data_IF_555044119038
#
_entry.id   IF_555044119038
#
_cell.length_a   1.000
_cell.length_b   1.000
_cell.length_c   1.000
_cell.angle_alpha   90.00
_cell.angle_beta   90.00
_cell.angle_gamma   90.00
#
_symmetry.space_group_name_H-M   'P 1'
#
loop_
_entity.id
_entity.type
_entity.pdbx_description
1 polymer ?
#
# COMPACT_ATOMS: atom_id res chain seq x y z
N UNK A 1 16.39 18.19 -31.94
CA UNK A 1 15.80 18.15 -30.67
C UNK A 1 15.14 16.97 -30.46
N UNK A 2 15.55 15.88 -29.51
CA UNK A 2 14.13 14.91 -29.11
C UNK A 2 14.30 15.62 -27.72
N UNK A 3 12.66 15.66 -27.78
CA UNK A 3 11.83 15.39 -26.70
C UNK A 3 12.00 14.18 -25.98
N UNK A 4 12.77 13.77 -24.79
CA UNK A 4 12.87 12.95 -24.16
C UNK A 4 11.47 13.33 -23.32
N UNK A 5 10.38 12.48 -23.55
CA UNK A 5 9.18 12.32 -22.23
C UNK A 5 9.83 11.50 -21.05
N UNK A 6 9.32 11.81 -20.04
CA UNK A 6 9.75 11.24 -18.82
C UNK A 6 9.48 10.26 -18.46
N UNK A 7 10.79 9.38 -18.27
CA UNK A 7 10.79 7.81 -18.06
C UNK A 7 9.64 7.03 -16.44
N UNK A 8 9.38 7.88 -15.93
CA UNK A 8 8.18 7.65 -14.82
C UNK A 8 7.25 6.96 -15.69
N UNK A 9 5.98 7.25 -16.67
CA UNK A 9 4.99 6.49 -16.77
C UNK A 9 5.23 5.58 -17.35
N UNK A 10 7.07 5.07 -18.19
CA UNK A 10 6.38 3.65 -18.99
C UNK A 10 7.08 2.86 -17.11
N UNK A 11 7.95 3.05 -16.54
CA UNK A 11 7.84 1.95 -15.19
C UNK A 11 6.94 1.57 -14.31
N UNK A 12 5.73 2.79 -14.50
CA UNK A 12 4.88 2.47 -13.79
C UNK A 12 3.52 1.35 -14.26
N UNK A 13 3.11 1.47 -15.36
CA UNK A 13 3.04 0.46 -16.38
C UNK A 13 3.24 -0.44 -16.52
N UNK A 14 5.06 -0.48 -16.64
CA UNK A 14 5.82 -1.85 -16.79
C UNK A 14 5.18 -2.56 -15.62
N UNK A 15 5.17 -2.16 -14.50
CA UNK A 15 5.49 -2.59 -13.17
C UNK A 15 3.85 -3.27 -13.01
N UNK A 16 2.89 -2.63 -12.82
CA UNK A 16 1.42 -2.90 -12.82
C UNK A 16 1.11 -4.57 -14.12
N UNK A 17 1.96 -4.21 -15.29
CA UNK A 17 1.78 -5.24 -16.18
C UNK A 17 2.20 -6.52 -15.52
N UNK A 18 3.36 -6.04 -14.47
CA UNK A 18 4.53 -7.56 -14.03
C UNK A 18 3.41 -8.06 -12.93
N UNK A 19 2.73 -6.53 -11.89
CA UNK A 19 1.79 -7.40 -10.90
C UNK A 19 0.62 -8.22 -11.46
N UNK A 20 -0.29 -7.35 -12.28
CA UNK A 20 -1.20 -8.67 -13.27
C UNK A 20 -0.74 -9.57 -13.55
N UNK A 21 0.14 -9.99 -14.26
CA UNK A 21 0.68 -10.70 -14.95
C UNK A 21 1.15 -12.78 -13.64
N UNK A 22 1.34 -11.67 -12.43
CA UNK A 22 1.72 -12.58 -11.27
C UNK A 22 0.43 -12.90 -10.47
N UNK A 23 -0.70 -11.57 -10.99
CA UNK A 23 -1.84 -12.33 -9.98
C UNK A 23 -2.83 -13.68 -10.76
N UNK A 24 -2.47 -12.88 -12.02
CA UNK A 24 -3.05 -13.98 -13.04
C UNK A 24 -2.40 -15.36 -13.08
N UNK A 25 -1.30 -15.51 -12.88
CA UNK A 25 -0.57 -17.13 -12.54
C UNK A 25 -1.53 -18.06 -10.99
N UNK A 26 -1.85 -16.97 -10.73
CA UNK A 26 -2.16 -17.35 -9.08
C UNK A 26 -3.27 -18.51 -8.82
N UNK A 27 -4.04 -18.15 -10.44
CA UNK A 27 -5.85 -19.16 -10.64
C UNK A 27 -6.25 -18.49 -9.33
N UNK A 28 -6.35 -17.58 -9.00
CA UNK A 28 -7.40 -17.07 -7.84
C UNK A 28 -8.93 -17.12 -8.59
N UNK A 29 -10.11 -17.07 -8.05
CA UNK A 29 -11.50 -16.64 -8.32
C UNK A 29 -11.32 -14.89 -8.52
N UNK A 30 -12.39 -14.57 -9.53
CA UNK A 30 -12.35 -12.75 -9.98
C UNK A 30 -12.54 -12.20 -8.74
N UNK A 31 -12.96 -12.42 -7.81
CA UNK A 31 -13.39 -11.41 -6.92
C UNK A 31 -11.67 -11.17 -5.87
N UNK A 32 -11.23 -12.24 -5.86
CA UNK A 32 -9.94 -12.27 -5.48
C UNK A 32 -8.83 -11.84 -6.02
N UNK A 33 -8.92 -11.98 -7.45
CA UNK A 33 -8.09 -11.38 -8.51
C UNK A 33 -8.30 -9.66 -8.27
N UNK A 34 -9.55 -8.93 -8.44
CA UNK A 34 -9.80 -8.09 -8.37
C UNK A 34 -9.44 -7.09 -7.07
N UNK A 35 -9.40 -7.86 -5.99
CA UNK A 35 -8.73 -7.02 -4.56
C UNK A 35 -7.31 -6.72 -4.45
N UNK A 36 -6.85 -7.88 -5.01
CA UNK A 36 -5.38 -8.02 -5.32
C UNK A 36 -5.05 -6.97 -6.64
N UNK A 37 -5.57 -6.81 -7.89
CA UNK A 37 -5.50 -5.40 -8.48
C UNK A 37 -5.47 -4.63 -8.37
N UNK A 38 -6.78 -4.00 -7.23
CA UNK A 38 -6.77 -3.19 -6.28
C UNK A 38 -5.69 -2.76 -5.56
N UNK A 39 -5.26 -3.78 -4.71
CA UNK A 39 -3.90 -3.44 -3.88
C UNK A 39 -2.80 -3.31 -4.52
N UNK A 40 -2.07 -3.80 -5.78
CA UNK A 40 -1.35 -3.45 -6.74
C UNK A 40 -1.24 -2.21 -7.43
N UNK A 41 -2.73 -1.65 -7.20
CA UNK A 41 -3.00 -0.30 -7.72
C UNK A 41 -2.12 0.89 -6.75
N UNK A 42 -2.81 0.29 -5.37
CA UNK A 42 -2.56 1.08 -4.37
C UNK A 42 -0.35 1.08 -4.29
N UNK A 43 -0.33 0.31 -4.26
CA UNK A 43 1.06 -0.11 -4.01
C UNK A 43 2.02 0.69 -5.63
N UNK A 44 1.45 0.07 -5.96
CA UNK A 44 2.09 1.57 -7.48
C UNK A 44 2.08 2.47 -7.08
N UNK A 45 1.01 3.29 -6.91
CA UNK A 45 0.92 4.26 -6.89
C UNK A 45 1.38 4.98 -5.30
N UNK A 46 1.48 4.33 -4.56
CA UNK A 46 2.37 4.84 -3.59
C UNK A 46 3.57 4.63 -3.72
N UNK A 47 4.58 3.87 -4.24
CA UNK A 47 5.47 3.52 -4.58
C UNK A 47 5.60 5.01 -5.51
N UNK A 48 5.21 5.15 -5.96
CA UNK A 48 5.49 5.96 -7.34
C UNK A 48 5.47 7.99 -6.17
N UNK A 49 4.43 7.83 -5.57
CA UNK A 49 4.06 9.04 -4.96
C UNK A 49 5.36 9.34 -3.39
N UNK A 50 5.74 8.11 -3.42
CA UNK A 50 6.99 7.98 -2.18
C UNK A 50 8.41 8.67 -2.22
N UNK A 51 9.03 9.26 -1.73
CA UNK A 51 10.44 10.04 -2.22
C UNK A 51 11.40 9.55 -2.03
N UNK A 52 11.23 7.90 -1.86
CA UNK A 52 12.42 7.40 -1.61
C UNK A 52 12.79 5.86 -2.62
N UNK A 53 13.34 5.35 -3.19
CA UNK A 53 13.15 4.01 -3.95
C UNK A 53 12.68 3.19 -2.78
N UNK A 54 11.85 2.37 -3.59
CA UNK A 54 10.96 1.07 -2.68
C UNK A 54 11.05 -0.34 -3.80
N UNK A 55 11.00 -0.80 -3.24
CA UNK A 55 11.07 -2.28 -3.92
C UNK A 55 9.97 -3.10 -3.32
N UNK A 56 9.36 -3.58 -4.26
CA UNK A 56 8.37 -4.74 -3.44
C UNK A 56 8.88 -6.13 -4.15
N UNK A 57 9.10 -6.46 -2.29
CA UNK A 57 9.44 -7.44 -2.16
C UNK A 57 7.98 -8.76 -1.48
N UNK A 58 7.16 -8.70 -1.38
CA UNK A 58 6.39 -9.49 -0.88
C UNK A 58 4.72 -8.31 -1.51
N UNK A 59 4.39 -8.44 -2.66
CA UNK A 59 3.33 -7.88 -3.04
C UNK A 59 2.00 -7.95 -2.71
N UNK A 60 1.15 -9.02 -2.90
CA UNK A 60 -0.05 -9.61 -2.53
C UNK A 60 0.04 -10.50 -1.45
N UNK A 61 0.91 -10.63 -0.47
CA UNK A 61 0.58 -10.11 1.15
C UNK A 61 -0.84 -9.91 1.54
N UNK A 62 -1.16 -10.13 2.52
CA UNK A 62 -2.25 -9.21 3.55
C UNK A 62 -1.53 -8.05 3.97
N UNK A 63 -0.60 -7.89 4.27
CA UNK A 63 0.38 -6.47 4.45
C UNK A 63 1.64 -6.50 3.43
N UNK A 64 1.62 -6.13 2.30
CA UNK A 64 2.81 -5.71 1.09
C UNK A 64 3.91 -5.55 1.96
N UNK A 65 5.08 -6.20 1.61
CA UNK A 65 6.05 -5.70 1.93
C UNK A 65 6.89 -4.59 0.92
N UNK A 66 7.90 -3.65 1.39
CA UNK A 66 8.61 -3.29 0.65
C UNK A 66 9.80 -3.04 1.51
N UNK A 67 11.42 -2.71 0.68
CA UNK A 67 12.28 -2.52 0.92
C UNK A 67 12.69 -1.70 0.38
N UNK A 68 13.73 -0.74 1.32
CA UNK A 68 14.44 0.93 1.05
C UNK A 68 15.20 0.50 1.30
N UNK A 69 16.99 1.06 0.70
CA UNK A 69 18.09 0.29 0.94
C UNK A 69 18.50 0.37 2.34
N UNK A 70 17.79 0.69 3.30
CA UNK A 70 17.67 0.56 4.59
C UNK A 70 16.62 -0.03 5.57
N UNK A 71 15.77 -0.22 5.07
CA UNK A 71 14.64 -0.25 5.77
C UNK A 71 13.43 -1.29 5.22
N UNK A 72 13.04 -2.35 5.63
CA UNK A 72 12.12 -3.46 5.27
C UNK A 72 10.92 -2.56 6.03
N UNK A 73 9.77 -2.08 5.37
CA UNK A 73 8.80 -2.32 5.60
C UNK A 73 7.31 -3.21 5.35
N UNK A 74 6.28 -3.56 6.76
CA UNK A 74 5.37 -3.74 5.84
C UNK A 74 4.26 -2.58 5.74
N UNK A 75 3.11 -2.72 4.93
CA UNK A 75 2.76 -1.55 4.17
C UNK A 75 1.42 -2.17 3.81
N UNK A 76 0.46 -1.27 5.06
CA UNK A 76 -0.79 -1.67 5.23
C UNK A 76 -1.95 -0.32 4.15
N UNK A 77 -2.78 -0.61 3.71
CA UNK A 77 -3.38 -0.14 2.72
C UNK A 77 -4.98 0.08 3.38
N UNK A 78 -5.66 1.47 3.58
CA UNK A 78 -7.03 1.44 4.20
C UNK A 78 -7.62 2.22 3.12
N UNK A 79 -8.70 1.31 2.43
CA UNK A 79 -9.73 2.60 1.89
C UNK A 79 -10.95 2.83 2.72
N UNK A 80 -11.56 3.68 2.53
CA UNK A 80 -13.67 3.97 2.99
C UNK A 80 -14.24 2.71 3.31
N UNK A 81 -14.57 1.57 2.19
CA UNK A 81 -15.10 0.74 2.57
C UNK A 81 -14.67 -0.74 3.17
N UNK A 82 -12.99 -0.49 4.00
CA UNK A 82 -12.77 -1.95 4.45
C UNK A 82 -12.53 -1.85 6.03
N UNK A 83 -13.71 -1.79 6.46
CA UNK A 83 -13.61 -2.01 8.32
C UNK A 83 -13.51 -3.38 8.53
N UNK A 84 -13.56 -4.77 8.08
CA UNK A 84 -13.27 -5.72 8.25
C UNK A 84 -12.17 -6.10 8.22
N UNK A 85 -10.99 -5.07 6.48
CA UNK A 85 -9.71 -5.50 6.83
C UNK A 85 -8.97 -4.80 7.91
N UNK A 86 -9.28 -3.90 8.31
CA UNK A 86 -8.64 -3.33 9.73
C UNK A 86 -7.94 -4.16 10.67
N UNK A 87 -8.58 -4.79 10.89
CA UNK A 87 -9.11 -5.71 12.12
C UNK A 87 -7.55 -6.87 12.00
N UNK A 88 -7.73 -7.65 10.53
CA UNK A 88 -7.28 -8.01 10.39
C UNK A 88 -5.96 -8.05 10.03
N UNK A 89 -5.68 -6.61 9.40
CA UNK A 89 -4.23 -5.82 9.20
C UNK A 89 -3.94 -5.55 10.35
N UNK A 90 -4.30 -5.05 11.26
CA UNK A 90 -3.66 -5.21 12.85
C UNK A 90 -3.33 -6.69 13.11
N UNK A 91 -3.94 -7.87 13.10
CA UNK A 91 -3.54 -9.30 13.42
C UNK A 91 -2.46 -9.95 12.73
N UNK A 92 -1.84 -9.32 11.29
CA UNK A 92 -1.40 -10.09 10.47
C UNK A 92 0.19 -8.88 11.01
N UNK A 93 -0.26 -7.71 11.18
CA UNK A 93 1.18 -7.05 11.24
C UNK A 93 1.57 -7.24 12.65
N UNK A 94 1.23 -8.11 14.09
CA UNK A 94 1.98 -8.20 14.86
C UNK A 94 2.42 -9.46 15.03
N UNK A 95 1.60 -10.40 13.86
CA UNK A 95 2.52 -11.77 13.51
C UNK A 95 3.86 -11.38 12.70
N UNK A 96 3.80 -10.42 12.04
CA UNK A 96 5.16 -9.73 10.68
C UNK A 96 6.23 -9.77 11.85
N UNK A 97 5.99 -8.51 12.82
CA UNK A 97 6.69 -8.13 13.86
C UNK A 97 7.13 -8.70 14.51
N UNK A 98 6.67 -10.12 15.56
CA UNK A 98 6.85 -10.79 15.85
C UNK A 98 8.13 -11.92 14.95
N UNK A 99 7.57 -11.88 13.70
CA UNK A 99 8.52 -12.70 12.49
C UNK A 99 9.56 -12.36 12.37
N UNK A 100 9.95 -10.97 12.86
CA UNK A 100 11.10 -9.98 12.49
C UNK A 100 11.16 -9.93 10.80
N UNK A 101 10.40 -10.51 10.39
CA UNK A 101 10.24 -10.14 8.83
C UNK A 101 9.88 -8.50 8.30
N UNK A 102 9.92 -7.54 9.11
CA UNK A 102 9.35 -6.42 8.57
C UNK A 102 10.30 -5.70 10.14
N UNK A 103 10.79 -4.54 9.67
CA UNK A 103 11.63 -3.97 11.02
C UNK A 103 10.77 -2.65 11.07
N UNK A 104 9.54 -2.04 10.25
CA UNK A 104 8.88 -1.05 10.34
C UNK A 104 7.73 -1.44 9.81
N UNK A 105 6.50 -0.75 10.07
CA UNK A 105 4.80 -0.74 9.87
C UNK A 105 4.52 0.36 9.33
N UNK A 106 4.25 0.15 8.09
CA UNK A 106 3.59 1.61 7.71
C UNK A 106 2.08 1.76 7.15
N UNK A 107 0.87 2.52 7.85
CA UNK A 107 -0.39 2.70 7.38
C UNK A 107 -0.29 3.54 5.92
N UNK A 108 -1.06 3.63 5.14
CA UNK A 108 -1.36 4.33 4.30
C UNK A 108 -2.77 4.29 4.37
N UNK A 109 -3.37 5.64 4.14
CA UNK A 109 -4.46 5.75 4.16
C UNK A 109 -4.80 6.37 2.39
N UNK A 110 -5.71 5.69 1.92
CA UNK A 110 -6.31 6.19 0.69
C UNK A 110 -7.18 6.91 0.73
N UNK A 111 -7.01 8.21 0.36
CA UNK A 111 -8.01 9.26 0.26
C UNK A 111 -8.34 9.94 -1.22
N UNK A 112 -9.65 9.33 -1.45
CA UNK A 112 -9.99 9.71 -3.12
C UNK A 112 -11.09 8.31 -3.18
N UNK A 113 -11.23 7.33 -2.74
CA UNK A 113 -12.68 6.52 -3.11
C UNK A 113 -13.85 6.56 -2.06
N UNK A 114 -14.75 7.31 -2.67
CA UNK A 114 -15.70 7.45 -1.66
C UNK A 114 -15.81 7.66 -0.38
N UNK A 115 -15.33 8.51 -0.05
CA UNK A 115 -15.81 8.88 1.43
C UNK A 115 -16.16 9.27 2.22
N UNK A 116 -16.38 7.98 3.31
CA UNK A 116 -17.11 7.57 4.01
C UNK A 116 -16.56 8.87 5.24
N UNK A 117 -18.07 9.52 6.13
CA UNK A 117 -17.80 10.20 6.98
C UNK A 117 -17.07 10.33 8.21
N UNK A 118 -16.07 9.19 8.18
CA UNK A 118 -15.38 9.13 9.32
C UNK A 118 -13.89 9.47 9.01
N UNK A 119 -13.87 10.98 9.86
CA UNK A 119 -12.43 11.72 9.88
C UNK A 119 -10.91 10.50 9.96
N UNK A 120 -10.10 10.47 9.47
CA UNK A 120 -8.90 9.59 9.66
C UNK A 120 -8.18 9.76 10.91
N UNK A 121 -8.32 10.79 11.65
CA UNK A 121 -7.99 11.35 13.13
C UNK A 121 -9.01 10.37 14.08
N UNK A 122 -10.79 10.34 13.92
CA UNK A 122 -10.82 9.08 14.34
C UNK A 122 -10.76 7.78 14.27
N UNK A 123 -9.96 7.69 13.03
CA UNK A 123 -9.88 6.13 12.68
C UNK A 123 -8.30 5.91 13.32
N UNK A 124 -7.81 6.81 13.44
CA UNK A 124 -6.26 6.94 14.21
C UNK A 124 -6.30 6.57 15.57
N UNK A 125 -6.92 7.16 16.01
CA UNK A 125 -7.12 6.94 17.69
C UNK A 125 -7.97 6.03 18.24
N UNK A 126 -9.08 5.22 17.31
CA UNK A 126 -10.49 4.42 17.44
C UNK A 126 -9.47 3.17 17.53
N UNK A 127 -8.26 3.00 16.38
CA UNK A 127 -7.48 2.01 16.60
C UNK A 127 -6.63 1.92 17.01
N UNK A 128 -6.16 3.27 17.82
CA UNK A 128 -4.38 3.41 17.97
C UNK A 128 -3.32 3.16 16.60
N UNK A 129 -3.50 3.53 15.97
CA UNK A 129 -2.71 3.10 14.77
C UNK A 129 -1.57 3.61 15.14
N UNK A 130 -1.18 5.04 15.47
CA UNK A 130 0.22 5.68 16.11
C UNK A 130 0.71 5.04 17.13
N UNK A 131 -0.01 3.66 17.60
CA UNK A 131 0.94 2.80 18.73
C UNK A 131 1.40 1.65 18.03
N UNK A 132 0.62 1.45 17.13
CA UNK A 132 0.62 0.09 16.74
C UNK A 132 2.28 -0.37 14.70
N UNK A 133 1.77 1.24 14.18
CA UNK A 133 2.49 1.99 13.00
C UNK A 133 3.97 2.30 13.49
N UNK A 134 4.77 2.27 12.87
CA UNK A 134 6.09 2.94 12.81
C UNK A 134 5.63 4.64 12.19
N UNK A 135 5.11 4.43 10.83
CA UNK A 135 4.58 5.75 10.13
C UNK A 135 3.69 5.65 9.59
N UNK A 136 2.90 6.88 9.24
CA UNK A 136 1.25 6.77 9.12
C UNK A 136 1.53 7.90 7.94
N UNK A 137 0.66 7.14 6.46
CA UNK A 137 0.88 7.86 5.22
C UNK A 137 -0.79 8.33 4.74
N UNK A 138 -1.03 9.30 3.98
CA UNK A 138 -2.29 9.72 3.25
C UNK A 138 -1.57 9.77 1.83
N UNK A 139 -2.15 8.92 1.10
CA UNK A 139 -2.66 8.87 -0.21
C UNK A 139 -3.50 9.31 -0.76
N UNK A 140 -3.23 10.48 -1.76
CA UNK A 140 -4.26 11.29 -2.25
C UNK A 140 -3.75 10.81 -3.74
N UNK A 141 -4.82 10.03 -4.06
CA UNK A 141 -5.18 9.21 -5.17
C UNK A 141 -5.33 10.46 -6.51
N UNK A 142 -6.29 11.35 -6.19
CA UNK A 142 -6.48 12.15 -7.27
C UNK A 142 -5.05 13.05 -7.63
N UNK A 143 -4.79 13.47 -6.56
CA UNK A 143 -3.23 14.75 -6.39
C UNK A 143 -1.68 13.51 -6.64
N UNK A 144 -1.96 12.20 -7.09
CA UNK A 144 -0.77 11.33 -7.04
C UNK A 144 0.00 11.96 -5.67
N UNK A 145 0.05 12.09 -5.11
CA UNK A 145 1.06 12.56 -3.67
C UNK A 145 0.58 11.37 -2.42
N UNK A 146 1.27 11.34 -1.77
CA UNK A 146 1.68 11.14 -0.41
C UNK A 146 2.15 11.69 1.10
N UNK A 147 1.52 11.92 1.86
CA UNK A 147 1.87 12.67 3.25
C UNK A 147 2.34 11.92 4.35
N UNK A 148 3.61 12.46 5.06
CA UNK A 148 3.54 11.57 5.98
C UNK A 148 2.32 12.58 7.21
N UNK A 149 2.25 11.86 8.05
CA UNK A 149 1.59 12.34 9.15
C UNK A 149 2.23 11.64 10.75
#
# INVERSE_FOLDING_TARGET
>A
MGFSLPKKESMCVNEMIRLASQIQALGLPEEQEEVLMVQAADLVRFKESYPGNLELVDPFSKVSIVSSEAITAGVCFYGSEDKGALKLMLGETRRLKRLKRVKELWFVYVSGAGTGRESLNGIIDKHRIKQLCSRVFVLNYNAASVQLL
#
